data_IF_371923504141
#
_entry.id   IF_371923504141
#
_cell.length_a   1.000
_cell.length_b   1.000
_cell.length_c   1.000
_cell.angle_alpha   90.00
_cell.angle_beta   90.00
_cell.angle_gamma   90.00
#
_symmetry.space_group_name_H-M   'P 1'
#
loop_
_entity.id
_entity.type
_entity.pdbx_description
1 polymer ?
#
# COMPACT_ATOMS: atom_id res chain seq x y z
N UNK A 1 43.55 -75.65 0.32
CA UNK A 1 42.46 -75.72 0.00
C UNK A 1 42.41 -74.24 0.62
N UNK A 2 42.66 -72.65 0.79
CA UNK A 2 42.22 -71.56 1.45
C UNK A 2 40.78 -70.46 0.78
N UNK A 3 39.72 -70.87 1.60
CA UNK A 3 38.68 -69.73 1.10
C UNK A 3 38.85 -68.42 1.63
N UNK A 4 38.55 -67.55 0.52
CA UNK A 4 39.19 -65.97 0.57
C UNK A 4 37.65 -65.78 0.49
N UNK A 5 37.09 -65.11 1.97
CA UNK A 5 36.00 -64.49 1.86
C UNK A 5 36.01 -62.95 1.30
N UNK A 6 35.28 -62.30 0.63
CA UNK A 6 35.43 -61.09 0.46
C UNK A 6 34.94 -60.31 2.00
N UNK A 7 35.73 -58.87 1.73
CA UNK A 7 35.11 -57.81 2.49
C UNK A 7 34.41 -57.11 1.91
N UNK A 8 33.07 -57.03 2.74
CA UNK A 8 31.88 -56.13 2.27
C UNK A 8 32.45 -54.50 2.76
N UNK A 9 32.98 -53.72 2.03
CA UNK A 9 32.66 -51.99 1.61
C UNK A 9 31.24 -51.59 2.60
N UNK A 10 31.53 -51.22 3.43
CA UNK A 10 30.24 -50.41 3.93
C UNK A 10 30.46 -49.05 3.00
N UNK A 11 29.69 -48.69 2.31
CA UNK A 11 29.40 -47.28 1.57
C UNK A 11 28.82 -46.57 2.59
N UNK A 12 29.42 -45.34 3.66
CA UNK A 12 28.66 -44.50 4.44
C UNK A 12 28.18 -43.47 3.39
N UNK A 13 26.47 -43.54 2.95
CA UNK A 13 26.38 -42.32 2.47
C UNK A 13 25.76 -40.98 3.33
N UNK A 14 26.83 -40.02 3.27
CA UNK A 14 26.89 -38.86 4.29
C UNK A 14 25.60 -37.73 3.59
N UNK A 15 24.58 -38.00 3.90
CA UNK A 15 23.61 -37.55 3.81
C UNK A 15 24.02 -35.97 4.12
N UNK A 16 24.12 -34.94 2.83
CA UNK A 16 24.48 -33.33 3.16
C UNK A 16 23.09 -32.58 3.85
N UNK A 17 23.26 -32.00 4.85
CA UNK A 17 21.89 -31.22 5.08
C UNK A 17 22.31 -29.85 4.54
N UNK A 18 21.30 -30.21 3.36
CA UNK A 18 21.37 -28.09 2.89
C UNK A 18 20.67 -27.72 3.96
N UNK A 19 20.54 -26.63 4.21
CA UNK A 19 19.90 -25.93 4.72
C UNK A 19 19.35 -24.93 4.11
N UNK A 20 17.90 -24.76 3.93
CA UNK A 20 16.91 -23.59 3.20
C UNK A 20 16.97 -22.88 3.94
N UNK A 21 17.92 -21.68 3.62
CA UNK A 21 17.34 -20.32 3.98
C UNK A 21 16.11 -19.67 3.67
N UNK A 22 15.18 -19.91 4.27
CA UNK A 22 14.20 -18.86 3.88
C UNK A 22 14.04 -17.67 4.11
N UNK A 23 14.11 -17.44 2.97
CA UNK A 23 14.18 -16.16 2.76
C UNK A 23 13.15 -15.44 2.97
N UNK A 24 13.44 -14.26 4.26
CA UNK A 24 12.12 -13.69 4.64
C UNK A 24 11.96 -12.36 4.07
N UNK A 25 10.74 -12.21 3.31
CA UNK A 25 10.70 -11.35 2.62
C UNK A 25 10.66 -9.70 3.44
N UNK A 26 11.58 -8.97 2.46
CA UNK A 26 12.17 -7.94 3.34
C UNK A 26 10.47 -7.13 3.78
N UNK A 27 10.33 -5.81 4.89
CA UNK A 27 8.68 -5.50 5.24
C UNK A 27 8.79 -4.67 3.77
N UNK A 28 7.53 -3.99 3.20
CA UNK A 28 7.49 -3.42 2.40
C UNK A 28 8.24 -1.84 2.45
N UNK A 29 8.92 -1.59 2.01
CA UNK A 29 9.38 -0.31 1.73
C UNK A 29 8.70 0.93 2.26
N UNK A 30 7.54 1.13 1.48
CA UNK A 30 6.29 2.28 1.48
C UNK A 30 5.47 1.62 2.97
N UNK A 31 4.89 2.24 3.40
CA UNK A 31 4.10 2.12 4.38
C UNK A 31 3.09 3.34 5.17
N UNK A 32 2.34 3.22 5.06
CA UNK A 32 0.73 4.18 5.70
C UNK A 32 0.33 4.20 6.72
N UNK A 33 -0.02 5.21 7.40
CA UNK A 33 -0.41 5.49 8.68
C UNK A 33 -1.36 6.82 8.48
N UNK A 34 -2.29 6.39 9.86
CA UNK A 34 -3.53 7.68 9.82
C UNK A 34 -4.42 7.58 8.78
N UNK A 35 -5.08 6.44 8.45
CA UNK A 35 -5.76 6.71 7.10
C UNK A 35 -6.78 6.77 7.59
N UNK A 36 -7.62 7.62 6.91
CA UNK A 36 -9.24 8.09 7.00
C UNK A 36 -10.23 8.55 5.86
N UNK A 37 -11.08 8.04 5.57
CA UNK A 37 -11.89 8.94 4.83
C UNK A 37 -13.07 9.77 5.22
N UNK A 38 -13.08 10.84 4.71
CA UNK A 38 -14.07 11.93 5.22
C UNK A 38 -14.96 11.45 3.73
N UNK A 39 -16.62 10.99 4.58
CA UNK A 39 -17.40 11.19 3.99
C UNK A 39 -18.60 11.85 4.74
N UNK A 40 -19.33 12.57 3.34
CA UNK A 40 -20.69 13.15 4.07
C UNK A 40 -21.70 12.77 3.39
N UNK A 41 -23.06 13.24 3.91
CA UNK A 41 -24.09 12.28 3.68
C UNK A 41 -25.07 12.12 2.31
N UNK A 42 -25.52 11.19 1.43
CA UNK A 42 -26.25 11.54 0.80
C UNK A 42 -25.02 12.30 -1.10
N UNK A 43 -23.88 11.90 -0.67
CA UNK A 43 -23.14 12.49 -1.72
C UNK A 43 -22.58 10.70 -2.00
N UNK A 44 -22.16 10.16 -3.70
CA UNK A 44 -21.95 9.38 -4.39
C UNK A 44 -20.00 9.60 -4.41
N UNK A 45 -19.20 10.56 -3.76
CA UNK A 45 -17.92 11.06 -3.28
C UNK A 45 -17.20 11.38 -2.39
N UNK A 46 -16.09 10.49 -2.07
CA UNK A 46 -15.30 10.75 -0.56
C UNK A 46 -14.39 11.11 -0.77
N UNK A 47 -13.65 11.66 0.21
CA UNK A 47 -12.10 12.63 0.28
C UNK A 47 -11.33 11.22 1.66
N UNK A 48 -10.18 10.85 0.89
CA UNK A 48 -9.20 9.61 1.64
C UNK A 48 -8.19 10.73 1.54
N UNK A 49 -7.30 10.76 3.09
CA UNK A 49 -6.44 11.00 3.69
C UNK A 49 -5.72 10.04 4.62
N UNK A 50 -4.25 10.36 4.21
CA UNK A 50 -3.19 9.86 4.83
C UNK A 50 -1.84 9.90 4.99
N UNK A 51 -0.78 9.30 5.94
CA UNK A 51 0.80 9.48 5.48
C UNK A 51 1.20 8.51 5.36
N UNK A 52 2.22 8.77 3.89
CA UNK A 52 3.09 7.59 3.23
C UNK A 52 4.14 8.10 4.17
N UNK A 53 5.16 7.21 4.36
CA UNK A 53 6.42 7.24 3.99
C UNK A 53 7.63 5.88 3.50
N UNK A 54 8.52 6.14 2.80
CA UNK A 54 9.49 5.51 1.98
C UNK A 54 10.24 5.03 3.01
N UNK A 55 10.60 3.92 3.81
CA UNK A 55 11.55 3.62 4.75
C UNK A 55 13.19 3.01 3.80
N UNK A 56 12.61 2.84 2.54
CA UNK A 56 13.68 2.14 1.50
C UNK A 56 14.91 2.99 0.90
N UNK A 57 15.43 2.37 0.56
CA UNK A 57 16.64 2.80 0.37
C UNK A 57 16.89 3.42 -1.36
N UNK A 58 14.85 3.39 -1.81
CA UNK A 58 15.05 3.32 -3.33
C UNK A 58 13.75 4.26 -3.21
N UNK A 59 13.39 4.78 -4.72
CA UNK A 59 12.24 6.22 -4.71
C UNK A 59 11.26 4.84 -4.89
N UNK A 60 10.07 5.23 -4.48
CA UNK A 60 8.67 4.57 -4.46
C UNK A 60 7.90 5.25 -5.08
N UNK A 61 6.81 4.66 -6.66
CA UNK A 61 5.95 5.58 -7.52
C UNK A 61 5.10 4.52 -7.42
N UNK A 62 3.78 5.65 -6.66
CA UNK A 62 2.70 5.03 -6.77
C UNK A 62 1.78 5.77 -8.07
N UNK A 63 1.96 4.76 -9.05
CA UNK A 63 0.96 4.42 -10.41
C UNK A 63 -0.48 5.14 -10.28
N UNK A 64 -1.12 4.86 -9.33
CA UNK A 64 -2.45 4.81 -9.43
C UNK A 64 -3.01 4.12 -7.92
N UNK A 65 -4.28 4.62 -7.93
CA UNK A 65 -5.28 4.11 -6.41
C UNK A 65 -6.30 3.68 -7.07
N UNK A 66 -7.04 2.22 -5.92
CA UNK A 66 -8.15 1.66 -6.50
C UNK A 66 -9.27 1.70 -5.03
N UNK A 67 -10.12 1.35 -5.53
CA UNK A 67 -11.06 0.79 -3.86
C UNK A 67 -11.99 -0.15 -4.18
N UNK A 68 -12.36 -1.19 -3.41
CA UNK A 68 -13.85 -1.62 -3.78
C UNK A 68 -14.87 -1.30 -3.24
N UNK A 69 -14.87 0.01 -2.28
CA UNK A 69 -16.06 0.52 -2.24
C UNK A 69 -16.31 1.61 -2.98
N UNK A 70 -15.46 2.04 -4.51
CA UNK A 70 -16.09 2.79 -5.20
C UNK A 70 -15.77 2.49 -6.38
N UNK A 71 -16.26 3.02 -7.74
CA UNK A 71 -16.18 2.95 -8.67
C UNK A 71 -14.85 3.47 -9.53
N UNK A 72 -14.36 4.35 -9.12
CA UNK A 72 -12.88 4.78 -9.21
C UNK A 72 -12.49 5.46 -8.19
N UNK A 73 -11.12 5.74 -7.98
CA UNK A 73 -10.27 6.55 -7.04
C UNK A 73 -9.39 7.14 -7.75
N UNK A 74 -8.42 8.24 -7.43
CA UNK A 74 -7.81 9.59 -8.08
C UNK A 74 -7.12 9.98 -7.17
N UNK A 75 -5.97 10.33 -7.00
CA UNK A 75 -4.67 11.02 -6.28
C UNK A 75 -4.79 12.53 -6.95
N UNK A 76 -5.56 12.98 -6.00
CA UNK A 76 -5.11 14.76 -6.29
C UNK A 76 -5.07 15.88 -5.76
N UNK A 77 -4.51 16.63 -6.10
CA UNK A 77 -3.70 17.57 -5.60
C UNK A 77 -4.88 19.16 -5.41
N UNK A 78 -5.10 19.69 -4.40
CA UNK A 78 -5.54 20.84 -3.97
C UNK A 78 -4.60 22.14 -3.73
N UNK A 79 -4.65 23.50 -4.87
CA UNK A 79 -3.59 24.07 -4.65
C UNK A 79 -4.61 25.68 -4.60
N UNK A 80 -3.92 26.36 -4.10
CA UNK A 80 -4.04 28.05 -3.95
C UNK A 80 -3.39 28.95 -5.13
N UNK A 81 -4.19 29.11 -6.54
CA UNK A 81 -3.85 29.95 -7.20
C UNK A 81 -4.38 31.44 -7.53
N UNK A 82 -3.95 32.97 -7.24
CA UNK A 82 -4.59 33.60 -7.27
C UNK A 82 -5.80 33.46 -5.82
N UNK A 83 -5.71 32.93 -5.06
CA UNK A 83 -6.93 33.15 -4.25
C UNK A 83 -8.16 32.25 -4.14
N UNK A 84 -7.93 31.75 -5.78
CA UNK A 84 -9.03 30.36 -5.90
C UNK A 84 -8.19 29.09 -5.64
N UNK A 85 -9.13 28.30 -5.30
CA UNK A 85 -8.74 26.55 -5.10
C UNK A 85 -8.92 26.26 -6.32
N UNK A 86 -7.64 25.19 -6.67
CA UNK A 86 -7.43 24.68 -7.82
C UNK A 86 -7.64 23.24 -7.40
N UNK A 87 -8.29 22.18 -7.91
CA UNK A 87 -7.85 20.86 -7.53
C UNK A 87 -7.25 20.12 -9.42
N UNK A 88 -6.35 19.30 -9.04
CA UNK A 88 -5.77 18.46 -10.61
C UNK A 88 -5.55 17.18 -10.26
N UNK A 89 -5.22 16.45 -10.89
CA UNK A 89 -4.74 15.32 -10.63
C UNK A 89 -3.45 15.03 -10.50
N UNK A 90 -3.15 14.13 -9.51
CA UNK A 90 -1.61 14.34 -9.41
C UNK A 90 -0.96 12.71 -9.33
N UNK A 91 -1.24 11.90 -10.58
CA UNK A 91 -0.47 10.50 -10.88
C UNK A 91 0.20 10.67 -11.98
N UNK A 92 1.66 9.80 -11.83
CA UNK A 92 1.70 9.23 -11.07
C UNK A 92 2.57 10.15 -9.83
N UNK A 93 2.50 9.55 -8.44
CA UNK A 93 3.22 9.92 -7.50
C UNK A 93 4.29 9.67 -6.90
N UNK A 94 5.43 10.31 -6.71
CA UNK A 94 6.71 10.13 -6.81
C UNK A 94 7.35 10.46 -5.13
N UNK A 95 7.85 8.87 -4.31
CA UNK A 95 8.26 9.14 -3.21
C UNK A 95 9.81 8.95 -2.87
N UNK A 96 10.38 9.91 -2.89
CA UNK A 96 11.92 9.43 -2.59
C UNK A 96 12.09 8.72 -1.45
N UNK A 97 13.20 7.88 -0.81
CA UNK A 97 13.90 7.41 -0.03
C UNK A 97 13.88 8.15 0.93
N UNK A 98 13.26 7.98 2.11
CA UNK A 98 13.00 8.58 3.19
C UNK A 98 11.91 9.87 3.40
N UNK A 99 11.69 9.48 2.17
CA UNK A 99 10.56 10.96 2.31
C UNK A 99 9.31 10.25 3.19
N UNK A 100 8.68 11.37 3.68
CA UNK A 100 7.50 11.32 4.26
C UNK A 100 6.32 11.96 3.20
N UNK A 101 4.99 11.82 2.88
CA UNK A 101 4.25 12.85 2.05
C UNK A 101 3.06 12.42 2.96
N UNK A 102 2.49 13.43 2.89
CA UNK A 102 0.93 13.52 3.91
C UNK A 102 0.05 14.35 2.75
N UNK A 103 -1.24 13.22 2.99
CA UNK A 103 -2.51 13.60 1.89
C UNK A 103 -3.15 14.26 3.46
N UNK A 104 -3.58 15.34 2.79
CA UNK A 104 -4.76 16.71 3.89
C UNK A 104 -5.78 17.22 3.35
N UNK A 105 -6.55 17.52 4.15
CA UNK A 105 -7.71 18.53 3.48
C UNK A 105 -6.97 19.97 2.99
N UNK A 106 -6.99 20.50 1.67
CA UNK A 106 -6.28 21.33 1.42
C UNK A 106 -5.14 21.17 0.31
N UNK A 107 -4.78 19.82 0.73
CA UNK A 107 -3.37 19.53 -0.38
C UNK A 107 -3.78 18.07 -1.10
N UNK A 108 -3.04 17.10 -0.87
CA UNK A 108 -2.91 15.74 -1.63
C UNK A 108 -3.92 14.54 -0.76
N UNK A 109 -4.63 14.60 -1.99
CA UNK A 109 -6.15 13.75 -0.81
C UNK A 109 -6.63 12.79 -1.70
N UNK A 110 -7.12 11.52 -1.71
CA UNK A 110 -7.64 10.59 -2.65
C UNK A 110 -9.12 10.88 -2.70
N UNK A 111 -9.52 11.00 -3.61
CA UNK A 111 -10.75 10.83 -4.60
C UNK A 111 -11.59 9.93 -4.71
N UNK A 112 -12.50 9.44 -3.93
CA UNK A 112 -13.54 8.16 -3.94
C UNK A 112 -14.72 8.63 -4.56
N UNK A 113 -14.51 8.22 -5.64
CA UNK A 113 -16.30 8.20 -6.85
C UNK A 113 -16.76 7.52 -7.30
N UNK A 114 -18.13 7.57 -7.11
CA UNK A 114 -19.50 6.38 -7.75
C UNK A 114 -18.88 5.44 -6.11
N UNK A 115 -19.48 5.67 -5.43
CA UNK A 115 -19.48 5.19 -4.28
C UNK A 115 -20.68 3.93 -4.43
N UNK A 116 -20.46 2.62 -3.85
CA UNK A 116 -20.57 1.71 -3.74
C UNK A 116 -22.04 1.59 -3.23
N UNK A 117 -21.94 1.87 -1.89
CA UNK A 117 -22.93 2.05 -0.75
C UNK A 117 -22.68 3.72 -0.27
N UNK A 118 -23.31 3.94 0.65
CA UNK A 118 -23.59 5.34 1.79
C UNK A 118 -22.32 4.66 2.47
N UNK A 119 -21.34 5.73 3.14
CA UNK A 119 -20.71 5.18 3.94
C UNK A 119 -20.45 5.93 5.21
N UNK A 120 -20.93 5.10 6.52
CA UNK A 120 -21.66 5.43 7.29
C UNK A 120 -20.08 5.68 8.56
N UNK A 121 -19.68 6.63 9.79
CA UNK A 121 -18.80 6.96 10.62
C UNK A 121 -18.44 5.61 11.30
N UNK A 122 -17.02 5.12 11.41
CA UNK A 122 -16.74 4.10 11.78
C UNK A 122 -16.67 2.79 10.79
N UNK A 123 -16.92 3.03 10.02
CA UNK A 123 -17.00 1.81 8.47
C UNK A 123 -15.19 1.96 7.90
N UNK A 124 -14.60 0.91 7.89
CA UNK A 124 -13.35 0.64 6.90
C UNK A 124 -13.97 0.59 5.71
N UNK A 125 -12.84 1.65 5.03
CA UNK A 125 -12.44 1.25 3.83
C UNK A 125 -11.32 1.14 3.09
N UNK A 126 -11.24 -0.22 2.65
CA UNK A 126 -9.58 -0.29 1.67
C UNK A 126 -9.48 0.36 0.44
N UNK A 127 -8.27 1.07 0.62
CA UNK A 127 -7.38 1.43 -0.26
C UNK A 127 -6.37 0.93 -0.90
N UNK A 128 -6.31 0.93 -2.57
CA UNK A 128 -5.23 -0.04 -2.75
C UNK A 128 -4.34 0.94 -3.65
N UNK A 129 -3.09 1.27 -2.87
CA UNK A 129 -2.31 2.15 -3.61
C UNK A 129 -1.64 0.77 -4.45
N UNK A 130 -1.46 1.24 -6.08
CA UNK A 130 -0.71 0.41 -7.24
C UNK A 130 0.64 0.77 -7.60
N UNK A 131 1.73 0.53 -7.30
CA UNK A 131 3.28 0.79 -6.87
C UNK A 131 3.17 0.46 -9.01
N UNK A 132 4.54 1.56 -9.34
CA UNK A 132 5.33 1.09 -10.01
C UNK A 132 6.12 -0.39 -10.53
N UNK A 133 6.11 -1.08 -10.83
CA UNK A 133 6.77 -2.24 -10.63
C UNK A 133 6.22 -3.69 -10.66
N UNK A 134 4.93 -3.55 -10.39
CA UNK A 134 3.58 -4.13 -10.12
C UNK A 134 3.39 -4.82 -8.87
N UNK A 135 3.57 -3.91 -7.74
CA UNK A 135 3.01 -4.26 -6.64
C UNK A 135 2.13 -2.99 -6.00
N UNK A 136 1.54 -3.74 -4.95
CA UNK A 136 0.38 -2.75 -4.22
C UNK A 136 0.52 -2.82 -2.85
N UNK A 137 -0.05 -1.49 -2.59
CA UNK A 137 -0.30 -1.17 -0.76
C UNK A 137 -1.52 -1.59 -0.25
N UNK A 138 -2.29 -1.93 0.34
CA UNK A 138 -3.43 -1.95 0.85
C UNK A 138 -3.44 -1.33 2.18
N UNK A 139 -4.55 -0.47 2.34
CA UNK A 139 -4.34 0.39 3.23
C UNK A 139 -6.11 0.30 3.78
N UNK A 140 -6.18 -0.08 5.38
CA UNK A 140 -7.60 0.44 5.76
C UNK A 140 -8.01 1.28 6.09
N UNK A 141 -9.12 2.53 5.63
CA UNK A 141 -9.17 3.71 6.07
C UNK A 141 -10.45 3.86 7.09
N UNK A 142 -10.52 4.48 8.37
CA UNK A 142 -11.75 4.34 8.72
C UNK A 142 -12.03 5.83 8.13
N UNK A 143 -13.67 5.93 8.47
CA UNK A 143 -14.66 6.39 7.72
C UNK A 143 -15.08 7.56 9.26
N UNK A 144 -14.54 8.78 9.05
CA UNK A 144 -15.47 9.74 10.09
C UNK A 144 -16.16 10.52 9.55
N UNK A 145 -16.90 10.95 10.44
CA UNK A 145 -18.12 11.96 10.08
C UNK A 145 -17.48 13.35 9.84
N UNK A 146 -18.60 14.59 9.40
CA UNK A 146 -18.00 15.98 9.22
C UNK A 146 -17.87 16.41 10.40
N UNK A 147 -18.09 16.03 11.74
CA UNK A 147 -17.19 16.78 12.84
C UNK A 147 -16.76 15.95 13.67
N UNK A 148 -15.99 15.02 13.45
CA UNK A 148 -14.78 14.45 13.98
C UNK A 148 -13.75 14.94 13.01
N UNK A 149 -13.26 15.47 14.25
CA UNK A 149 -11.71 16.13 13.88
C UNK A 149 -10.55 15.43 14.38
#
# INVERSE_FOLDING_TARGET
>A
MRVSTPSAARLVLLAALVPTFTSAAAPPALRAQDAWVRAAPGVDVAAAYLTLHNGGTQPVVVSGVSSPAAGAAMIHETTLVNGQSTMRAHEPLRIAAGETVRFAPEGLHIMLHMLKRPLVAGDEVPLVLLLEGGGSLTVMARVRGLGDS
#
